data_IF_724212099924
#
_entry.id   IF_724212099924
#
_cell.length_a   1.000
_cell.length_b   1.000
_cell.length_c   1.000
_cell.angle_alpha   90.00
_cell.angle_beta   90.00
_cell.angle_gamma   90.00
#
_symmetry.space_group_name_H-M   'P 1'
#
loop_
_entity.id
_entity.type
_entity.pdbx_description
1 polymer ?
#
# COMPACT_ATOMS: atom_id res chain seq x y z
N UNK A 1 -9.34 16.38 23.80
CA UNK A 1 -8.90 15.09 23.05
C UNK A 1 -10.52 14.67 22.78
N UNK A 2 -11.38 14.27 23.77
CA UNK A 2 -12.77 13.24 23.11
C UNK A 2 -13.30 14.25 22.24
N UNK A 3 -13.78 15.54 22.30
CA UNK A 3 -14.51 16.02 21.56
C UNK A 3 -13.76 16.42 20.34
N UNK A 4 -12.91 16.84 20.03
CA UNK A 4 -11.53 17.01 19.06
C UNK A 4 -11.68 15.40 18.46
N UNK A 5 -11.41 14.51 19.09
CA UNK A 5 -11.36 13.15 18.47
C UNK A 5 -12.10 12.30 17.87
N UNK A 6 -13.45 12.52 18.53
CA UNK A 6 -15.16 12.02 18.20
C UNK A 6 -15.52 12.89 16.95
N UNK A 7 -15.08 14.05 16.20
CA UNK A 7 -15.32 14.58 15.55
C UNK A 7 -14.00 14.09 14.38
N UNK A 8 -12.88 13.74 14.85
CA UNK A 8 -12.18 13.92 13.28
C UNK A 8 -11.75 12.73 12.97
N UNK A 9 -11.31 11.81 14.28
CA UNK A 9 -11.33 10.25 14.29
C UNK A 9 -11.81 8.69 13.89
N UNK A 10 -11.42 7.89 12.86
CA UNK A 10 -12.21 6.96 12.46
C UNK A 10 -12.18 6.01 13.18
N UNK A 11 -12.70 5.06 13.31
CA UNK A 11 -12.70 3.54 14.28
C UNK A 11 -11.27 3.29 14.81
N UNK A 12 -10.58 2.91 14.57
CA UNK A 12 -9.07 2.17 14.84
C UNK A 12 -8.67 3.29 14.61
N UNK A 13 -8.75 4.43 14.34
CA UNK A 13 -7.27 5.17 15.09
C UNK A 13 -8.17 6.36 16.17
N UNK A 14 -9.63 6.11 16.57
CA UNK A 14 -9.71 6.45 18.12
C UNK A 14 -9.66 5.12 19.05
N UNK A 15 -9.88 3.92 18.67
CA UNK A 15 -9.73 3.20 19.73
C UNK A 15 -8.02 2.90 19.78
N UNK A 16 -7.11 2.91 19.07
CA UNK A 16 -5.63 3.38 19.32
C UNK A 16 -5.41 4.26 20.07
N UNK A 17 -5.67 5.72 19.74
CA UNK A 17 -5.50 6.82 20.50
C UNK A 17 -6.23 6.94 21.57
N UNK A 18 -7.17 6.75 22.11
CA UNK A 18 -7.31 6.28 23.44
C UNK A 18 -6.82 5.70 24.28
N UNK A 19 -6.48 4.07 23.93
CA UNK A 19 -5.23 2.93 24.43
C UNK A 19 -4.18 3.81 24.59
N UNK A 20 -3.35 4.78 24.05
CA UNK A 20 -2.35 6.02 23.94
C UNK A 20 -2.60 6.59 25.03
N UNK A 21 -3.46 7.25 25.16
CA UNK A 21 -3.95 8.33 26.00
C UNK A 21 -4.12 7.70 27.93
N UNK A 22 -4.88 6.70 27.53
CA UNK A 22 -4.62 5.65 28.98
C UNK A 22 -3.57 5.08 29.45
N UNK A 23 -2.79 4.37 28.70
CA UNK A 23 -1.48 3.58 29.10
C UNK A 23 -0.55 3.85 28.77
N UNK A 24 -0.26 4.82 28.09
CA UNK A 24 1.29 6.10 28.06
C UNK A 24 1.06 7.69 28.44
N UNK A 25 -0.27 8.22 28.02
CA UNK A 25 0.30 9.44 28.50
C UNK A 25 -0.23 10.03 29.75
N UNK A 26 -1.54 9.59 30.20
CA UNK A 26 -2.19 9.71 31.74
C UNK A 26 -1.74 9.46 32.95
N UNK A 27 -0.50 8.23 32.33
CA UNK A 27 0.42 7.59 33.77
C UNK A 27 1.68 8.53 33.80
N UNK A 28 2.05 9.43 33.00
CA UNK A 28 3.16 9.88 32.91
C UNK A 28 2.87 11.68 33.23
N UNK A 29 1.63 12.40 32.40
CA UNK A 29 1.73 13.28 31.77
C UNK A 29 0.34 14.20 32.61
N UNK A 30 -0.61 12.90 33.38
CA UNK A 30 -2.28 13.38 33.64
C UNK A 30 -1.81 14.77 34.73
N UNK A 31 -1.38 14.52 35.50
CA UNK A 31 -1.19 15.31 36.45
C UNK A 31 -0.45 16.71 36.35
N UNK A 32 0.13 16.96 35.19
CA UNK A 32 0.73 18.18 34.59
C UNK A 32 -0.36 18.75 34.30
N UNK A 33 -0.37 20.24 34.39
CA UNK A 33 -1.03 21.14 34.07
C UNK A 33 -0.90 21.51 32.60
N UNK A 34 -1.14 21.45 31.59
CA UNK A 34 -1.14 21.50 29.99
C UNK A 34 -0.15 23.09 29.76
N UNK A 35 -1.02 24.11 30.75
CA UNK A 35 0.56 25.57 31.00
C UNK A 35 2.12 25.32 30.92
N UNK A 36 1.65 24.44 31.85
CA UNK A 36 3.18 24.09 32.65
C UNK A 36 4.43 23.34 31.98
N UNK A 37 3.56 22.51 30.82
CA UNK A 37 4.03 21.58 30.07
C UNK A 37 5.59 22.11 29.31
N UNK A 38 6.63 21.59 29.30
CA UNK A 38 7.97 22.29 28.75
C UNK A 38 8.08 20.88 27.58
N UNK A 39 9.14 21.33 26.51
CA UNK A 39 9.59 20.44 25.71
C UNK A 39 10.56 19.54 26.26
N UNK A 40 11.42 20.14 27.42
CA UNK A 40 12.12 18.94 28.75
C UNK A 40 11.16 18.04 28.72
N UNK A 41 10.37 18.12 29.32
CA UNK A 41 9.19 17.15 29.89
C UNK A 41 8.78 16.25 29.30
N UNK A 42 8.36 16.37 28.18
CA UNK A 42 8.03 15.48 26.60
C UNK A 42 9.31 15.07 26.48
N UNK A 43 10.54 15.80 26.20
CA UNK A 43 11.70 14.78 25.91
C UNK A 43 12.01 13.44 27.32
N UNK A 44 12.15 14.38 28.24
CA UNK A 44 12.25 13.23 29.54
C UNK A 44 11.16 12.22 29.16
N UNK A 45 9.72 12.63 29.09
CA UNK A 45 8.71 11.05 29.18
C UNK A 45 9.07 10.49 27.83
N UNK A 46 9.44 11.13 26.63
CA UNK A 46 9.54 9.69 25.11
C UNK A 46 11.11 8.84 25.77
N UNK A 47 11.84 9.75 26.47
CA UNK A 47 13.23 8.44 26.41
C UNK A 47 12.59 7.18 27.77
N UNK A 48 12.14 7.85 28.87
CA UNK A 48 11.48 6.71 29.62
C UNK A 48 10.52 5.90 28.91
N UNK A 49 9.64 6.28 28.13
CA UNK A 49 8.95 5.45 27.44
C UNK A 49 9.60 3.66 26.94
N UNK A 50 10.72 4.60 26.34
CA UNK A 50 11.82 3.36 25.79
C UNK A 50 12.12 2.13 26.81
N UNK A 51 12.11 2.05 27.99
CA UNK A 51 12.32 0.68 29.19
C UNK A 51 11.32 0.50 30.11
N UNK A 52 10.00 0.83 29.17
CA UNK A 52 8.65 0.59 29.94
C UNK A 52 7.93 -0.69 28.93
N UNK A 53 7.29 -1.58 29.73
CA UNK A 53 7.22 -2.59 29.03
C UNK A 53 6.01 -2.16 28.12
N UNK A 54 5.62 -2.89 26.85
CA UNK A 54 4.82 -2.88 26.13
C UNK A 54 2.83 -3.30 26.56
N UNK A 55 1.97 -2.39 26.99
CA UNK A 55 0.91 -2.50 27.12
C UNK A 55 -0.09 -3.36 26.27
N UNK A 56 0.26 -4.32 26.60
CA UNK A 56 -0.51 -5.31 25.76
C UNK A 56 -2.19 -5.74 26.04
N UNK A 57 -3.07 -5.76 25.18
CA UNK A 57 -4.35 -5.68 24.95
C UNK A 57 -4.59 -7.42 25.47
N UNK A 58 -6.26 -6.53 26.28
CA UNK A 58 -6.71 -7.68 26.64
C UNK A 58 -6.95 -9.13 25.61
N UNK A 59 -6.26 -10.12 25.97
CA UNK A 59 -6.62 -11.62 25.03
C UNK A 59 -5.33 -11.36 23.96
N UNK A 60 -4.41 -10.74 24.52
CA UNK A 60 -2.77 -10.69 23.73
C UNK A 60 -2.12 -11.61 24.73
N UNK A 61 -0.90 -12.33 23.95
CA UNK A 61 -0.20 -12.78 24.98
C UNK A 61 1.20 -11.34 25.11
N UNK A 62 0.88 -11.81 26.61
CA UNK A 62 2.24 -11.30 27.14
C UNK A 62 3.15 -10.93 26.48
N UNK A 63 3.91 -9.96 26.50
CA UNK A 63 5.43 -9.90 25.88
C UNK A 63 6.30 -9.01 26.85
N UNK A 64 7.59 -9.47 26.91
CA UNK A 64 8.62 -8.36 27.95
C UNK A 64 9.18 -7.46 26.93
N UNK A 65 8.83 -7.67 25.61
CA UNK A 65 9.09 -6.34 24.69
C UNK A 65 9.25 -4.81 25.02
N UNK A 66 9.39 -4.09 25.48
CA UNK A 66 9.61 -2.54 25.53
C UNK A 66 8.62 -1.97 24.53
N UNK A 67 8.79 -0.34 25.02
CA UNK A 67 7.43 0.09 23.80
C UNK A 67 8.40 0.32 22.95
N UNK A 68 7.59 -0.02 21.73
CA UNK A 68 8.78 -0.27 20.12
C UNK A 68 8.73 1.78 19.59
N UNK A 69 9.58 1.94 18.73
CA UNK A 69 9.69 3.78 18.83
C UNK A 69 8.09 3.72 17.99
N UNK A 70 8.07 2.99 17.08
CA UNK A 70 6.28 3.34 16.20
C UNK A 70 5.10 3.64 17.33
N UNK A 71 5.51 2.76 18.44
CA UNK A 71 4.54 3.29 19.56
C UNK A 71 4.42 4.82 20.09
N UNK A 72 5.78 5.08 20.30
CA UNK A 72 6.57 6.55 20.66
C UNK A 72 6.26 7.78 20.10
N UNK A 73 6.36 7.52 18.42
CA UNK A 73 6.39 7.99 17.50
C UNK A 73 4.68 8.63 17.37
N UNK A 74 4.07 7.63 17.20
CA UNK A 74 2.38 7.99 17.13
C UNK A 74 1.83 8.59 18.94
N UNK A 75 2.61 8.73 19.73
CA UNK A 75 2.16 8.87 20.98
C UNK A 75 2.38 10.61 20.85
N UNK A 76 3.84 10.88 20.20
CA UNK A 76 3.99 12.15 19.63
C UNK A 76 3.22 12.90 19.14
N UNK A 77 2.97 11.83 18.18
CA UNK A 77 2.21 12.69 16.94
C UNK A 77 0.73 12.87 17.37
N UNK A 78 0.18 12.43 18.14
CA UNK A 78 -0.95 12.58 19.27
C UNK A 78 -0.93 13.43 20.02
N UNK A 79 0.32 13.85 20.71
CA UNK A 79 0.42 14.89 21.89
C UNK A 79 0.44 16.19 20.98
N UNK A 80 1.66 16.05 19.69
CA UNK A 80 1.69 17.41 19.02
C UNK A 80 0.33 18.07 18.23
N UNK A 81 -0.61 16.91 18.08
CA UNK A 81 -1.76 17.81 17.42
C UNK A 81 -2.85 17.67 18.55
N UNK A 82 -2.42 17.44 19.58
CA UNK A 82 -3.06 17.80 20.80
C UNK A 82 -3.05 19.13 21.58
N UNK A 83 -1.62 19.41 21.08
CA UNK A 83 -1.11 20.30 21.73
C UNK A 83 -1.45 22.02 20.93
N UNK A 84 -1.61 21.29 19.33
CA UNK A 84 -1.35 22.36 18.02
C UNK A 84 -3.17 22.76 18.67
N UNK A 85 -4.07 21.50 19.08
CA UNK A 85 -5.18 22.51 19.19
C UNK A 85 -5.46 22.83 20.63
N UNK A 86 -4.18 22.97 21.38
CA UNK A 86 -4.52 23.55 22.62
C UNK A 86 -4.19 25.10 22.56
N UNK A 87 -3.33 25.12 21.68
CA UNK A 87 -2.83 26.98 21.24
C UNK A 87 -3.50 27.31 20.22
N UNK A 88 -4.45 26.79 19.52
CA UNK A 88 -5.78 27.06 18.58
C UNK A 88 -6.71 27.70 19.61
N UNK A 89 -7.25 27.22 20.93
CA UNK A 89 -8.14 27.45 21.76
C UNK A 89 -7.49 28.17 22.89
N UNK A 90 -6.44 28.81 22.69
CA UNK A 90 -5.76 29.61 24.11
C UNK A 90 -5.34 29.43 25.00
N UNK A 91 -5.65 27.94 25.43
CA UNK A 91 -4.81 27.49 26.38
C UNK A 91 -3.10 27.50 26.51
N UNK A 92 -2.70 27.56 25.64
CA UNK A 92 -1.13 28.09 25.61
C UNK A 92 -0.78 28.61 24.50
N UNK A 93 0.29 29.47 24.43
CA UNK A 93 0.70 30.45 23.50
C UNK A 93 1.80 29.68 22.78
N UNK A 94 2.43 28.60 22.69
CA UNK A 94 3.09 27.79 21.93
C UNK A 94 3.03 26.01 22.18
N UNK A 95 3.44 25.61 21.31
CA UNK A 95 3.21 23.99 21.60
C UNK A 95 4.60 23.84 21.68
N UNK A 96 4.88 23.06 22.97
CA UNK A 96 6.28 22.31 23.13
C UNK A 96 6.53 21.19 22.75
N UNK A 97 5.62 20.61 22.40
CA UNK A 97 6.14 19.05 21.14
C UNK A 97 6.51 19.63 19.44
N UNK A 98 6.56 20.89 19.21
CA UNK A 98 7.37 21.17 17.95
C UNK A 98 9.00 20.78 17.93
N UNK A 99 9.51 21.21 19.18
CA UNK A 99 10.65 21.35 19.40
C UNK A 99 11.63 20.06 19.63
N UNK A 100 10.61 18.69 20.19
CA UNK A 100 11.15 17.43 20.73
C UNK A 100 11.80 16.62 20.06
N UNK A 101 13.13 16.00 20.37
CA UNK A 101 13.77 15.45 20.12
C UNK A 101 13.47 14.38 20.34
N UNK A 102 12.95 13.17 19.37
CA UNK A 102 12.61 11.90 19.41
C UNK A 102 14.33 10.95 19.59
N UNK A 103 14.20 9.71 20.23
CA UNK A 103 14.81 8.84 20.50
C UNK A 103 15.83 7.97 18.42
N UNK A 104 16.74 8.16 18.51
CA UNK A 104 16.69 7.84 17.15
C UNK A 104 17.00 6.15 17.01
N UNK A 105 16.26 6.06 15.49
CA UNK A 105 15.96 4.09 15.29
C UNK A 105 16.51 3.91 14.16
N UNK A 106 17.13 2.87 14.01
CA UNK A 106 17.33 2.14 12.29
C UNK A 106 15.94 1.73 11.91
N UNK A 107 15.31 1.64 10.83
CA UNK A 107 14.16 1.00 10.52
C UNK A 107 14.15 -0.26 10.48
N UNK A 108 14.25 -1.67 10.72
CA UNK A 108 14.40 -2.53 10.15
C UNK A 108 13.47 -2.69 9.00
N UNK A 109 14.45 -3.08 8.01
CA UNK A 109 13.88 -2.97 6.26
C UNK A 109 12.71 -4.56 6.50
N UNK A 110 11.28 -4.68 6.21
CA UNK A 110 10.24 -5.12 6.11
C UNK A 110 10.95 -6.17 4.55
N UNK A 111 10.84 -7.71 4.98
CA UNK A 111 10.97 -8.81 4.28
C UNK A 111 9.70 -8.46 3.32
N UNK A 112 9.93 -8.16 1.98
CA UNK A 112 9.38 -8.18 0.46
C UNK A 112 9.48 -9.41 -0.59
N UNK A 113 8.95 -10.60 -0.95
CA UNK A 113 9.33 -11.47 -1.73
C UNK A 113 9.62 -10.60 -3.11
N UNK A 114 10.29 -11.11 -3.95
CA UNK A 114 11.00 -11.27 -4.63
C UNK A 114 9.78 -11.65 -6.05
N UNK A 115 9.46 -11.41 -7.50
CA UNK A 115 8.57 -11.64 -7.70
C UNK A 115 8.76 -13.89 -8.37
N UNK A 116 9.75 -13.94 -8.21
CA UNK A 116 10.04 -15.59 -8.34
C UNK A 116 9.41 -16.52 -7.12
N UNK A 117 9.80 -15.73 -5.68
CA UNK A 117 9.76 -16.35 -4.53
C UNK A 117 7.85 -15.83 -4.48
N UNK A 118 7.38 -14.96 -5.08
CA UNK A 118 5.66 -15.20 -5.09
C UNK A 118 5.38 -16.07 -6.16
N UNK A 119 5.82 -16.24 -6.94
CA UNK A 119 5.24 -17.74 -8.01
C UNK A 119 5.39 -18.63 -7.16
N UNK A 120 6.66 -18.76 -6.81
CA UNK A 120 7.07 -20.29 -6.08
C UNK A 120 5.84 -20.71 -4.77
N UNK A 121 5.45 -19.33 -4.07
CA UNK A 121 4.74 -19.31 -3.31
C UNK A 121 3.05 -19.72 -3.41
N UNK A 122 2.50 -19.40 -4.59
CA UNK A 122 1.52 -19.57 -5.40
C UNK A 122 1.29 -20.89 -5.70
N UNK A 123 2.50 -21.53 -6.83
CA UNK A 123 2.85 -22.80 -7.08
C UNK A 123 2.26 -23.83 -6.06
N UNK A 124 2.87 -23.25 -4.53
CA UNK A 124 3.65 -24.43 -3.29
C UNK A 124 1.91 -24.05 -2.56
N UNK A 125 1.23 -23.56 -2.83
CA UNK A 125 -0.20 -23.03 -2.03
C UNK A 125 -0.97 -23.86 -2.65
N UNK A 126 -1.37 -25.00 -1.53
CA UNK A 126 -2.26 -26.19 -1.86
C UNK A 126 -3.54 -25.86 -0.95
N UNK A 127 -3.87 -24.87 -0.33
CA UNK A 127 -5.25 -23.87 0.29
C UNK A 127 -5.85 -23.33 -0.20
N UNK A 128 -6.77 -23.32 -0.86
CA UNK A 128 -7.93 -22.51 -2.10
C UNK A 128 -7.86 -21.30 -1.14
N UNK A 129 -8.44 -20.92 -0.28
CA UNK A 129 -8.62 -20.10 0.07
C UNK A 129 -7.35 -19.02 0.24
N UNK A 130 -5.92 -19.54 0.84
CA UNK A 130 -5.14 -18.53 0.81
C UNK A 130 -4.64 -18.45 -0.48
N UNK A 131 -4.71 -18.92 -1.83
CA UNK A 131 -4.70 -19.19 -3.00
C UNK A 131 -4.75 -18.01 -3.64
N UNK A 132 -6.49 -18.07 -3.31
CA UNK A 132 -7.20 -16.93 -4.18
C UNK A 132 -7.00 -15.23 -3.55
N UNK A 133 -7.08 -15.75 -2.20
CA UNK A 133 -6.54 -14.11 -1.10
C UNK A 133 -4.82 -13.70 -1.79
N UNK A 134 -4.04 -14.71 -2.30
CA UNK A 134 -2.92 -14.48 -2.71
C UNK A 134 -3.21 -13.98 -3.94
N UNK A 135 -3.43 -14.50 -4.78
CA UNK A 135 -3.71 -14.04 -6.17
C UNK A 135 -4.70 -13.11 -6.23
N UNK A 136 -5.41 -12.55 -5.21
CA UNK A 136 -6.17 -11.14 -5.24
C UNK A 136 -4.87 -10.09 -5.00
N UNK A 137 -4.04 -10.63 -3.94
CA UNK A 137 -2.91 -9.17 -3.34
C UNK A 137 -2.50 -9.16 -4.72
N UNK A 138 -1.22 -10.06 -5.09
CA UNK A 138 -0.45 -9.91 -6.31
C UNK A 138 -0.70 -9.49 -7.07
N UNK A 139 -1.78 -10.03 -7.96
CA UNK A 139 -2.66 -9.45 -9.69
C UNK A 139 -3.52 -8.34 -9.01
N UNK A 140 -3.93 -8.00 -7.96
CA UNK A 140 -4.69 -6.88 -7.72
C UNK A 140 -4.65 -5.71 -6.75
N UNK A 141 -3.11 -5.72 -6.47
CA UNK A 141 -2.60 -4.99 -4.90
C UNK A 141 -3.35 -5.30 -4.34
N UNK A 142 -4.81 -5.55 -3.67
CA UNK A 142 -5.82 -5.44 -2.82
C UNK A 142 -5.24 -5.58 -1.63
N UNK A 143 -5.92 -4.97 -0.52
CA UNK A 143 -5.55 -5.16 1.08
C UNK A 143 -6.18 -5.97 1.14
N UNK A 144 -5.26 -6.87 2.25
CA UNK A 144 -6.67 -7.91 2.88
C UNK A 144 -7.61 -7.46 3.44
N UNK A 145 -8.33 -6.72 4.15
CA UNK A 145 -9.34 -6.02 4.58
C UNK A 145 -10.19 -5.91 3.17
N UNK A 146 -10.19 -5.14 2.16
CA UNK A 146 -10.40 -5.09 1.09
C UNK A 146 -11.03 -6.92 -0.11
N UNK A 147 -10.04 -7.63 0.09
CA UNK A 147 -10.17 -8.80 -0.31
C UNK A 147 -11.14 -9.48 0.83
N UNK A 148 -11.00 -9.49 2.07
CA UNK A 148 -11.78 -10.46 2.75
C UNK A 148 -13.13 -9.52 2.53
N UNK A 149 -13.54 -8.19 2.11
CA UNK A 149 -14.91 -7.88 2.31
C UNK A 149 -15.30 -7.72 1.28
N UNK A 150 -14.86 -8.23 0.30
CA UNK A 150 -15.17 -8.02 -1.35
C UNK A 150 -16.44 -9.07 -1.92
N UNK A 151 -17.20 -8.79 -1.59
CA UNK A 151 -18.84 -9.40 -2.38
C UNK A 151 -19.07 -9.52 -3.72
N UNK A 152 -19.67 -10.27 -3.84
CA UNK A 152 -20.15 -10.87 -5.40
C UNK A 152 -20.75 -9.64 -6.45
N UNK A 153 -21.72 -8.93 -5.80
CA UNK A 153 -22.29 -7.44 -6.35
C UNK A 153 -21.22 -6.79 -7.03
N UNK A 154 -19.32 -6.99 -5.98
CA UNK A 154 -18.95 -5.98 -7.23
C UNK A 154 -17.90 -6.81 -8.07
N UNK A 155 -18.08 -7.90 -8.44
CA UNK A 155 -17.21 -8.72 -8.92
C UNK A 155 -17.96 -8.65 -10.55
N UNK A 156 -17.19 -8.33 -11.46
CA UNK A 156 -17.50 -9.06 -13.16
C UNK A 156 -16.45 -9.80 -13.67
N UNK A 157 -17.18 -10.97 -13.68
CA UNK A 157 -16.43 -12.18 -14.44
C UNK A 157 -17.26 -12.72 -15.39
N UNK A 158 -18.01 -11.86 -16.13
CA UNK A 158 -18.85 -12.39 -17.06
C UNK A 158 -17.80 -13.20 -18.22
N UNK A 159 -18.45 -13.87 -18.90
CA UNK A 159 -17.49 -15.02 -20.17
C UNK A 159 -17.31 -13.90 -21.04
N UNK A 160 -17.98 -12.98 -21.14
CA UNK A 160 -17.33 -11.80 -22.15
C UNK A 160 -16.53 -10.81 -21.17
N UNK A 161 -16.71 -10.73 -19.94
CA UNK A 161 -15.57 -9.53 -19.75
C UNK A 161 -14.38 -10.15 -19.45
N UNK A 162 -14.27 -11.49 -19.65
CA UNK A 162 -12.91 -12.25 -19.44
C UNK A 162 -12.40 -12.75 -20.39
N UNK A 163 -13.57 -12.84 -21.71
CA UNK A 163 -12.62 -12.97 -23.24
C UNK A 163 -12.09 -11.67 -23.52
N UNK A 164 -12.89 -10.40 -23.30
CA UNK A 164 -12.57 -9.03 -23.64
C UNK A 164 -11.71 -8.54 -22.94
N UNK A 165 -10.81 -9.26 -22.04
CA UNK A 165 -9.66 -8.41 -20.95
C UNK A 165 -10.63 -7.29 -19.86
N UNK A 166 -12.16 -7.21 -19.86
CA UNK A 166 -12.81 -6.18 -19.07
C UNK A 166 -13.02 -6.50 -17.86
N UNK A 167 -13.01 -7.80 -17.30
CA UNK A 167 -13.22 -8.35 -15.78
C UNK A 167 -12.31 -7.96 -15.23
N UNK A 168 -13.36 -7.50 -14.14
CA UNK A 168 -12.85 -6.43 -12.92
C UNK A 168 -13.49 -7.04 -11.59
N UNK A 169 -12.83 -5.97 -10.42
CA UNK A 169 -13.52 -5.88 -8.93
C UNK A 169 -13.52 -4.49 -8.98
N UNK A 170 -14.76 -3.37 -7.99
CA UNK A 170 -14.94 -2.94 -7.34
C UNK A 170 -14.47 -2.94 -6.04
N UNK A 171 -13.82 -2.11 -5.76
CA UNK A 171 -13.64 -2.28 -4.13
C UNK A 171 -13.93 -0.90 -3.56
N UNK A 172 -15.59 -1.19 -2.73
CA UNK A 172 -16.21 -0.39 -2.32
C UNK A 172 -16.92 -0.46 -0.60
N UNK A 173 -15.71 -2.07 -0.15
CA UNK A 173 -16.29 -2.62 1.06
C UNK A 173 -14.78 -2.90 1.46
N UNK A 174 -14.59 -2.75 3.19
CA UNK A 174 -13.32 -3.37 4.27
C UNK A 174 -14.46 -4.46 4.76
N UNK A 175 -13.32 -5.39 5.20
CA UNK A 175 -13.60 -6.39 6.79
C UNK A 175 -12.81 -6.24 7.59
N UNK A 176 -13.61 -5.44 8.93
CA UNK A 176 -12.23 -5.48 9.90
C UNK A 176 -13.18 -6.22 11.30
N UNK A 177 -12.09 -6.28 11.96
CA UNK A 177 -12.59 -5.95 13.58
C UNK A 177 -12.28 -4.98 14.10
N UNK A 178 -13.39 -4.58 14.98
CA UNK A 178 -13.37 -2.94 15.42
C UNK A 178 -13.75 -2.87 16.98
N UNK A 179 -13.30 -2.11 17.94
CA UNK A 179 -13.87 -2.14 19.15
C UNK A 179 -15.25 -1.99 19.44
N UNK A 180 -16.13 -2.28 20.13
CA UNK A 180 -17.60 -2.18 19.94
C UNK A 180 -17.25 -0.65 21.06
N UNK A 181 -17.22 -0.11 21.21
CA UNK A 181 -16.97 1.18 22.29
C UNK A 181 -16.87 2.41 21.42
N UNK A 182 -15.92 2.05 20.49
CA UNK A 182 -15.14 3.41 19.05
C UNK A 182 -16.10 3.19 18.13
N UNK A 183 -17.13 2.21 18.19
CA UNK A 183 -18.06 1.74 16.92
C UNK A 183 -19.62 2.87 17.85
N UNK A 184 -19.74 2.09 18.74
CA UNK A 184 -20.96 3.35 19.39
C UNK A 184 -20.57 4.26 19.83
N UNK A 185 -19.39 4.83 19.85
CA UNK A 185 -19.48 6.33 19.88
C UNK A 185 -19.66 7.30 18.89
N UNK A 186 -18.62 6.52 17.25
CA UNK A 186 -19.16 7.09 16.01
C UNK A 186 -20.25 7.05 15.25
N UNK A 187 -21.04 6.00 16.03
CA UNK A 187 -22.72 5.79 15.49
C UNK A 187 -23.58 6.93 15.75
N UNK A 188 -23.10 7.04 17.04
CA UNK A 188 -24.13 8.33 18.18
C UNK A 188 -23.55 9.99 17.62
N UNK A 189 -22.49 9.66 16.84
CA UNK A 189 -22.28 10.84 15.99
C UNK A 189 -22.47 11.05 14.75
N UNK A 190 -23.43 10.03 14.21
CA UNK A 190 -23.42 10.17 12.82
C UNK A 190 -22.30 9.89 11.86
N UNK A 191 -21.46 9.50 12.61
CA UNK A 191 -20.02 8.96 12.00
C UNK A 191 -19.49 7.54 11.48
N UNK A 192 -20.75 6.71 11.35
CA UNK A 192 -20.19 5.41 11.20
C UNK A 192 -20.26 4.81 10.03
N UNK A 193 -19.49 4.05 9.36
CA UNK A 193 -18.77 3.63 8.48
C UNK A 193 -20.03 2.06 8.09
N UNK A 194 -19.91 1.73 8.94
CA UNK A 194 -20.37 0.21 9.25
C UNK A 194 -21.53 0.13 8.22
N UNK A 195 -21.35 -0.89 7.04
CA UNK A 195 -22.61 -1.36 6.94
C UNK A 195 -22.98 -2.32 7.11
N UNK A 196 -22.41 -3.65 7.75
CA UNK A 196 -22.81 -4.91 8.26
C UNK A 196 -22.35 -5.11 9.33
N UNK A 197 -22.26 -5.37 10.54
CA UNK A 197 -22.07 -6.33 11.38
C UNK A 197 -22.38 -7.45 11.87
N UNK A 198 -21.51 -8.53 11.61
CA UNK A 198 -21.48 -9.97 11.68
C UNK A 198 -21.72 -10.72 13.01
N UNK A 199 -22.91 -11.49 13.20
CA UNK A 199 -23.07 -12.21 14.10
C UNK A 199 -22.04 -12.79 15.10
N UNK A 200 -22.03 -12.77 16.40
CA UNK A 200 -21.08 -13.55 17.31
C UNK A 200 -20.93 -15.14 17.65
N UNK A 201 -20.76 -15.68 16.78
CA UNK A 201 -20.25 -16.89 16.71
C UNK A 201 -19.49 -17.83 18.31
N UNK A 202 -19.15 -17.27 18.82
CA UNK A 202 -18.55 -17.38 19.75
C UNK A 202 -19.35 -16.46 20.92
N UNK A 203 -19.89 -17.51 21.99
CA UNK A 203 -20.52 -16.90 23.30
C UNK A 203 -19.02 -16.28 24.39
N UNK A 204 -18.38 -15.61 23.76
CA UNK A 204 -17.64 -14.76 24.29
C UNK A 204 -17.41 -13.08 24.52
N UNK A 205 -18.21 -12.64 25.77
CA UNK A 205 -18.12 -10.94 25.80
C UNK A 205 -17.01 -10.16 24.86
N UNK A 206 -16.91 -10.57 23.71
CA UNK A 206 -15.87 -10.24 23.48
C UNK A 206 -16.13 -8.40 22.89
N UNK A 207 -14.91 -7.29 23.32
CA UNK A 207 -15.15 -6.15 23.12
C UNK A 207 -15.10 -5.75 21.92
N UNK A 208 -14.99 -6.44 20.91
CA UNK A 208 -14.72 -6.20 19.58
C UNK A 208 -15.82 -7.03 18.67
N UNK A 209 -16.48 -6.43 17.49
CA UNK A 209 -17.38 -6.78 16.90
C UNK A 209 -16.69 -6.63 14.89
N UNK A 210 -17.19 -8.05 14.56
CA UNK A 210 -16.23 -7.96 13.39
C UNK A 210 -17.47 -7.40 11.95
N UNK A 211 -17.22 -6.55 11.03
CA UNK A 211 -17.42 -5.24 10.46
C UNK A 211 -17.70 -5.63 8.92
N UNK A 212 -18.58 -5.69 8.22
CA UNK A 212 -18.32 -4.70 7.04
C UNK A 212 -18.57 -3.35 6.95
N UNK A 213 -17.78 -2.63 6.29
CA UNK A 213 -17.66 -1.32 6.28
C UNK A 213 -17.22 -0.60 4.62
N UNK A 214 -17.32 0.76 4.84
CA UNK A 214 -16.92 2.06 3.60
C UNK A 214 -15.77 2.08 3.52
N UNK A 215 -14.92 2.40 3.02
CA UNK A 215 -13.62 2.42 2.85
C UNK A 215 -13.28 4.06 3.46
N UNK A 216 -12.21 4.35 4.35
CA UNK A 216 -12.14 5.27 5.13
C UNK A 216 -11.91 6.88 3.96
N UNK A 217 -11.55 6.72 2.75
CA UNK A 217 -11.23 8.01 1.91
C UNK A 217 -11.90 7.37 0.49
N UNK A 218 -12.47 8.29 -0.32
CA UNK A 218 -12.87 8.03 -1.46
C UNK A 218 -11.96 7.31 -2.54
N UNK A 219 -10.81 8.35 -2.67
CA UNK A 219 -9.55 7.55 -3.23
C UNK A 219 -9.27 5.71 -3.12
N UNK A 220 -10.28 5.33 -1.91
CA UNK A 220 -10.05 4.16 -1.73
C UNK A 220 -11.10 3.34 -2.41
N UNK A 221 -12.35 3.80 -3.00
CA UNK A 221 -13.09 3.05 -3.95
C UNK A 221 -12.50 3.41 -5.37
N UNK A 222 -12.26 2.56 -5.45
CA UNK A 222 -12.00 1.92 -7.17
C UNK A 222 -11.68 0.52 -8.05
N UNK A 223 -12.10 0.93 -8.95
CA UNK A 223 -12.04 -0.49 -9.98
C UNK A 223 -10.47 -0.90 -10.36
N UNK A 224 -10.52 -1.99 -10.11
CA UNK A 224 -9.48 -3.06 -10.40
C UNK A 224 -9.89 -3.97 -11.68
N UNK A 225 -8.57 -3.84 -12.82
CA UNK A 225 -8.77 -4.52 -13.99
C UNK A 225 -8.14 -6.20 -13.44
N UNK A 226 -8.66 -7.36 -13.67
CA UNK A 226 -8.47 -8.70 -13.29
C UNK A 226 -7.44 -9.08 -14.70
N UNK A 227 -6.07 -9.51 -13.94
CA UNK A 227 -5.80 -10.49 -14.85
C UNK A 227 -6.04 -11.92 -14.77
N UNK A 228 -6.46 -12.21 -16.51
CA UNK A 228 -7.27 -13.72 -16.85
C UNK A 228 -6.93 -14.92 -15.43
N UNK A 229 -6.14 -14.83 -15.44
CA UNK A 229 -5.74 -16.06 -14.40
C UNK A 229 -6.83 -15.64 -13.19
N UNK A 230 -6.65 -14.51 -12.55
CA UNK A 230 -7.29 -14.70 -11.20
C UNK A 230 -8.90 -14.55 -11.48
N UNK A 231 -9.16 -13.81 -12.81
CA UNK A 231 -10.56 -13.66 -12.76
C UNK A 231 -11.51 -14.96 -13.08
N UNK A 232 -10.33 -16.48 -13.84
CA UNK A 232 -10.47 -17.54 -13.82
C UNK A 232 -10.94 -18.41 -12.23
N UNK A 233 -10.11 -18.06 -11.56
CA UNK A 233 -9.70 -18.62 -10.09
C UNK A 233 -11.35 -18.18 -9.20
N UNK A 234 -11.85 -16.63 -9.50
CA UNK A 234 -12.97 -16.14 -9.21
C UNK A 234 -13.92 -16.75 -9.43
N UNK A 235 -13.73 -17.49 -10.78
CA UNK A 235 -15.10 -17.96 -11.63
C UNK A 235 -15.44 -19.21 -10.65
N UNK A 236 -14.53 -20.32 -10.40
CA UNK A 236 -14.35 -21.20 -10.16
C UNK A 236 -14.31 -21.39 -8.64
N UNK A 237 -14.35 -20.78 -7.74
CA UNK A 237 -14.45 -19.85 -6.69
C UNK A 237 -16.00 -20.38 -6.62
N UNK A 238 -16.83 -19.34 -7.32
CA UNK A 238 -18.19 -19.20 -7.41
C UNK A 238 -18.94 -20.12 -7.67
N UNK A 239 -18.62 -21.19 -8.40
CA UNK A 239 -18.91 -22.24 -8.58
C UNK A 239 -18.87 -22.93 -7.66
N UNK A 240 -17.89 -23.23 -7.02
CA UNK A 240 -17.52 -23.78 -6.08
C UNK A 240 -18.47 -23.54 -4.67
N UNK A 241 -18.83 -22.02 -4.40
CA UNK A 241 -19.48 -21.89 -3.64
C UNK A 241 -20.88 -22.12 -3.59
N UNK A 242 -21.51 -21.70 -5.45
CA UNK A 242 -22.67 -22.33 -5.56
C UNK A 242 -22.94 -23.39 -5.05
N UNK A 243 -22.26 -24.88 -5.44
CA UNK A 243 -22.21 -25.99 -4.78
C UNK A 243 -22.63 -26.26 -3.34
N UNK A 244 -22.07 -25.60 -2.83
CA UNK A 244 -21.89 -25.46 -1.75
C UNK A 244 -23.11 -25.15 -0.66
N UNK A 245 -23.41 -24.17 -1.15
CA UNK A 245 -24.94 -23.37 -0.74
C UNK A 245 -25.94 -24.44 -1.11
N UNK A 246 -26.06 -25.21 -2.29
CA UNK A 246 -27.01 -26.24 -2.67
C UNK A 246 -26.93 -27.56 -1.59
N UNK A 247 -26.12 -27.77 -1.09
CA UNK A 247 -25.73 -28.52 -0.41
C UNK A 247 -26.57 -28.15 0.88
N UNK A 248 -26.03 -27.00 1.63
CA UNK A 248 -26.14 -26.98 3.00
C UNK A 248 -27.54 -26.53 2.78
N UNK A 249 -27.72 -26.15 1.70
CA UNK A 249 -29.60 -25.60 1.69
C UNK A 249 -29.19 -24.40 3.16
N UNK A 250 -30.34 -24.59 4.13
CA UNK A 250 -30.56 -23.46 4.99
C UNK A 250 -29.37 -23.31 6.30
N UNK A 251 -28.76 -24.01 6.15
CA UNK A 251 -27.27 -24.26 7.08
C UNK A 251 -26.41 -23.25 7.09
N UNK A 252 -26.57 -22.66 5.27
CA UNK A 252 -25.51 -21.49 4.89
C UNK A 252 -25.83 -20.37 5.14
N UNK A 253 -25.12 -19.55 5.32
CA UNK A 253 -25.03 -18.02 6.19
C UNK A 253 -24.60 -17.24 4.98
N UNK A 254 -25.14 -16.94 4.11
CA UNK A 254 -25.01 -16.07 2.82
C UNK A 254 -25.11 -14.36 3.01
N UNK A 255 -23.71 -14.01 3.09
CA UNK A 255 -23.33 -13.07 3.51
C UNK A 255 -22.95 -12.14 1.69
N UNK A 256 -22.60 -12.82 0.52
CA UNK A 256 -22.46 -12.80 -0.18
C UNK A 256 -20.88 -12.35 -0.96
N UNK A 257 -19.90 -12.81 0.41
CA UNK A 257 -18.67 -12.93 0.78
C UNK A 257 -17.53 -13.52 -0.37
N UNK A 258 -17.27 -13.20 -1.76
CA UNK A 258 -15.74 -14.10 -2.60
C UNK A 258 -15.17 -14.97 -1.26
N UNK A 259 -15.07 -14.61 -0.31
CA UNK A 259 -13.29 -15.13 0.60
C UNK A 259 -14.68 -15.68 2.08
N UNK A 260 -15.20 -16.83 2.02
CA UNK A 260 -15.83 -17.15 2.87
C UNK A 260 -15.50 -18.74 3.30
N UNK A 261 -15.90 -19.19 4.48
CA UNK A 261 -15.46 -20.48 4.68
C UNK A 261 -16.68 -21.57 4.48
N UNK A 262 -16.73 -22.78 4.42
CA UNK A 262 -17.58 -23.57 3.76
C UNK A 262 -19.26 -23.18 4.41
N UNK A 263 -19.04 -23.02 5.62
CA UNK A 263 -20.62 -22.01 5.91
C UNK A 263 -21.20 -21.01 5.82
N UNK A 264 -20.40 -20.44 5.06
CA UNK A 264 -20.77 -18.77 4.39
C UNK A 264 -20.27 -17.68 5.31
N UNK A 265 -19.40 -18.31 6.60
CA UNK A 265 -18.67 -17.14 7.99
C UNK A 265 -17.71 -16.73 6.94
N UNK A 266 -17.25 -15.57 7.56
CA UNK A 266 -16.39 -14.65 6.77
C UNK A 266 -15.29 -14.98 6.85
N UNK A 267 -14.06 -15.19 6.65
CA UNK A 267 -12.59 -14.88 7.45
C UNK A 267 -12.08 -14.24 8.22
N UNK A 268 -11.21 -13.61 8.93
CA UNK A 268 -10.72 -13.35 9.24
C UNK A 268 -9.04 -12.85 9.10
N UNK A 269 -9.06 -11.46 9.30
CA UNK A 269 -7.02 -11.22 8.42
C UNK A 269 -6.21 -12.44 9.12
N UNK A 270 -6.15 -12.66 10.75
CA UNK A 270 -5.38 -13.67 11.52
C UNK A 270 -5.25 -14.85 10.66
N UNK A 271 -6.70 -15.27 10.42
CA UNK A 271 -6.91 -16.66 9.85
C UNK A 271 -5.94 -16.77 8.83
N UNK A 272 -5.95 -15.81 7.69
CA UNK A 272 -5.33 -15.41 6.52
C UNK A 272 -3.45 -15.25 6.79
N UNK A 273 -3.38 -14.96 7.89
CA UNK A 273 -1.91 -14.59 7.93
C UNK A 273 -1.51 -16.20 8.70
N UNK A 274 -2.24 -16.50 9.30
CA UNK A 274 -1.54 -17.95 9.61
C UNK A 274 -1.49 -18.88 8.61
N UNK A 275 -2.34 -19.29 7.58
CA UNK A 275 -2.22 -19.75 6.85
C UNK A 275 -1.32 -19.50 6.08
N UNK A 276 -0.72 -18.18 5.57
CA UNK A 276 0.26 -17.76 4.78
C UNK A 276 1.52 -17.94 5.93
N UNK A 277 1.70 -17.81 7.26
CA UNK A 277 3.29 -18.39 7.71
C UNK A 277 3.20 -19.91 7.46
N UNK A 278 2.17 -20.63 7.83
CA UNK A 278 2.38 -21.90 7.46
C UNK A 278 2.59 -22.78 6.18
N UNK A 279 2.09 -21.98 4.97
CA UNK A 279 3.24 -21.89 3.54
C UNK A 279 4.52 -22.06 3.77
N UNK A 280 4.77 -20.58 4.27
CA UNK A 280 6.28 -20.06 4.25
C UNK A 280 7.44 -21.00 4.81
N UNK A 281 6.20 -21.77 6.52
CA UNK A 281 7.04 -22.41 7.38
C UNK A 281 7.42 -23.85 6.60
N UNK A 282 6.55 -24.47 5.98
CA UNK A 282 6.52 -25.74 4.83
C UNK A 282 7.33 -25.22 3.43
N UNK A 283 7.42 -24.34 3.18
CA UNK A 283 8.22 -24.52 1.85
C UNK A 283 9.68 -23.44 2.34
N UNK A 284 10.20 -23.06 3.21
CA UNK A 284 11.31 -22.57 3.65
C UNK A 284 11.62 -21.55 3.00
N UNK A 285 10.51 -20.48 2.82
CA UNK A 285 10.42 -19.03 2.07
C UNK A 285 10.84 -18.05 2.89
N UNK A 286 10.97 -16.98 2.82
CA UNK A 286 11.01 -15.66 4.00
C UNK A 286 9.59 -15.47 4.61
N UNK A 287 9.64 -15.58 5.62
CA UNK A 287 8.63 -15.25 6.23
C UNK A 287 8.19 -13.54 5.94
N UNK A 288 6.86 -13.38 5.65
CA UNK A 288 6.22 -12.57 5.58
C UNK A 288 4.87 -11.75 6.11
N UNK A 289 4.57 -10.59 6.24
CA UNK A 289 3.17 -10.58 6.43
C UNK A 289 2.29 -10.25 5.26
N UNK A 290 1.10 -10.69 5.35
CA UNK A 290 0.34 -10.61 4.14
C UNK A 290 0.27 -8.93 3.20
N UNK A 291 0.35 -7.98 4.11
CA UNK A 291 0.55 -6.99 3.26
C UNK A 291 1.52 -6.92 2.48
N UNK A 292 2.62 -7.26 3.02
CA UNK A 292 4.21 -7.43 2.04
C UNK A 292 3.50 -7.54 0.48
N UNK A 293 2.92 -9.09 0.52
CA UNK A 293 2.29 -9.52 -1.02
C UNK A 293 1.51 -7.96 -2.04
N UNK A 294 0.80 -7.22 -1.32
CA UNK A 294 0.86 -6.06 -2.02
C UNK A 294 1.78 -4.97 -2.23
N UNK A 295 2.61 -5.06 -1.37
CA UNK A 295 4.13 -4.26 -1.82
C UNK A 295 4.66 -5.38 -2.98
N UNK A 296 4.91 -6.06 -3.41
CA UNK A 296 5.30 -6.69 -4.10
C UNK A 296 4.49 -6.61 -5.29
N UNK A 297 3.37 -6.94 -5.72
CA UNK A 297 2.59 -6.63 -6.21
C UNK A 297 3.11 -5.17 -6.85
N UNK A 298 2.97 -4.15 -6.18
CA UNK A 298 2.77 -2.72 -6.50
C UNK A 298 4.67 -2.53 -7.33
N UNK A 299 5.73 -3.35 -6.66
CA UNK A 299 6.91 -3.09 -7.57
C UNK A 299 7.18 -3.88 -8.74
N UNK A 300 6.53 -5.40 -9.05
CA UNK A 300 6.22 -6.13 -10.19
C UNK A 300 5.31 -4.89 -10.99
N UNK A 301 4.27 -4.42 -11.16
CA UNK A 301 3.87 -3.49 -11.75
C UNK A 301 4.39 -2.59 -12.13
N UNK A 302 5.19 -2.00 -11.71
CA UNK A 302 5.83 -0.64 -11.97
C UNK A 302 7.18 -0.87 -12.71
N UNK A 303 7.76 -3.00 -12.39
CA UNK A 303 8.43 -2.79 -13.56
C UNK A 303 8.09 -3.32 -15.02
N UNK A 304 6.80 -4.52 -14.57
CA UNK A 304 6.34 -4.45 -16.04
C UNK A 304 5.79 -3.05 -17.01
N UNK A 305 4.84 -2.10 -15.77
CA UNK A 305 4.87 -0.70 -16.83
C UNK A 305 5.55 -0.29 -16.86
N UNK A 306 7.15 0.02 -16.67
CA UNK A 306 8.11 0.53 -17.23
C UNK A 306 7.60 2.34 -16.20
N UNK A 307 7.82 1.84 -14.93
CA UNK A 307 7.60 3.23 -14.31
C UNK A 307 6.38 3.54 -14.00
N UNK A 308 5.23 3.25 -14.59
CA UNK A 308 3.83 4.19 -14.81
C UNK A 308 3.45 4.26 -13.10
N UNK A 309 3.58 5.18 -12.44
CA UNK A 309 3.41 5.02 -11.26
C UNK A 309 2.02 5.68 -10.77
N UNK A 310 1.65 6.48 -12.21
CA UNK A 310 0.09 6.87 -11.84
C UNK A 310 -0.66 5.73 -12.23
N UNK A 311 -0.90 4.47 -13.15
CA UNK A 311 -1.09 3.71 -13.15
C UNK A 311 -1.61 2.50 -11.53
N UNK A 312 0.04 2.08 -11.21
CA UNK A 312 -0.07 1.67 -10.10
C UNK A 312 -0.80 2.34 -8.98
N UNK A 313 -0.97 3.83 -8.94
CA UNK A 313 -1.53 4.21 -7.93
C UNK A 313 -2.68 4.39 -8.09
N UNK A 314 -3.51 3.90 -9.21
CA UNK A 314 -4.67 3.80 -9.25
C UNK A 314 -5.17 2.36 -9.04
N UNK A 315 -4.45 1.29 -9.41
CA UNK A 315 -4.41 0.19 -9.26
C UNK A 315 -4.65 0.01 -7.38
N UNK A 316 -3.45 0.67 -6.72
CA UNK A 316 -2.98 0.54 -5.40
C UNK A 316 -4.26 1.44 -4.46
N UNK A 317 -4.52 2.53 -4.87
CA UNK A 317 -5.26 2.84 -4.09
C UNK A 317 -4.78 3.97 -3.07
N UNK A 318 -3.39 4.00 -3.35
CA UNK A 318 -2.66 4.80 -2.40
C UNK A 318 -3.08 6.52 -2.88
N UNK A 319 -3.39 7.11 -1.56
CA UNK A 319 -3.58 8.44 -1.32
C UNK A 319 -2.38 9.45 -2.05
N UNK A 320 -0.80 9.00 -1.65
CA UNK A 320 0.21 9.84 -1.98
C UNK A 320 1.54 8.43 -3.21
N UNK A 321 1.46 9.58 -3.94
CA UNK A 321 2.32 8.90 -4.86
C UNK A 321 3.90 8.57 -4.14
N UNK A 322 4.17 9.24 -3.37
CA UNK A 322 5.28 9.07 -2.48
C UNK A 322 5.71 7.33 -1.79
N UNK A 323 4.41 6.37 -1.14
CA UNK A 323 4.22 5.71 -1.05
C UNK A 323 4.20 4.82 -2.06
N UNK A 324 4.57 4.84 -3.49
CA UNK A 324 4.89 4.36 -4.19
C UNK A 324 6.43 4.20 -4.58
N UNK A 325 6.81 5.38 -4.99
CA UNK A 325 8.06 5.54 -5.23
C UNK A 325 8.99 5.13 -3.77
N UNK A 326 8.42 5.38 -2.81
CA UNK A 326 9.72 4.97 -1.55
C UNK A 326 9.77 3.41 -1.55
N UNK A 327 8.87 2.93 -2.33
CA UNK A 327 9.01 1.54 -2.62
C UNK A 327 10.04 1.15 -3.73
N UNK A 328 10.04 1.82 -4.92
CA UNK A 328 10.75 1.71 -5.68
C UNK A 328 12.58 2.89 -5.39
N UNK A 329 13.01 3.21 -4.51
CA UNK A 329 13.92 4.62 -3.95
C UNK A 329 15.09 3.31 -4.49
N UNK A 330 15.25 1.92 -4.38
CA UNK A 330 16.03 1.19 -4.72
C UNK A 330 16.06 0.75 -6.05
N UNK A 331 16.39 1.71 -7.12
CA UNK A 331 16.78 1.78 -8.52
C UNK A 331 17.66 0.73 -8.38
N UNK A 332 17.04 -0.82 -9.08
CA UNK A 332 18.49 -1.25 -9.98
C UNK A 332 19.48 -0.83 -11.42
N UNK A 333 20.50 -0.52 -10.84
CA UNK A 333 21.72 -0.54 -11.92
C UNK A 333 21.36 -1.14 -13.56
N UNK A 334 21.05 -2.14 -13.17
CA UNK A 334 20.16 -2.49 -14.70
C UNK A 334 19.03 -2.57 -15.19
N UNK A 335 17.98 -1.60 -14.28
CA UNK A 335 16.75 -0.50 -14.88
C UNK A 335 17.45 0.52 -15.78
N UNK A 336 18.48 1.20 -14.70
CA UNK A 336 19.45 2.28 -15.29
C UNK A 336 19.64 2.07 -16.54
N UNK A 337 20.25 1.11 -16.97
CA UNK A 337 21.05 0.87 -18.19
C UNK A 337 19.97 0.61 -19.46
N UNK A 338 18.78 -0.53 -19.00
CA UNK A 338 17.62 -0.51 -20.09
C UNK A 338 17.21 0.73 -20.58
N UNK A 339 17.14 1.88 -19.37
CA UNK A 339 16.69 3.13 -19.74
C UNK A 339 17.38 3.96 -20.55
N UNK A 340 19.01 3.88 -20.22
CA UNK A 340 19.65 4.33 -21.10
C UNK A 340 19.83 3.42 -22.60
N UNK A 341 19.82 2.37 -22.82
CA UNK A 341 19.18 1.69 -24.27
C UNK A 341 18.25 2.12 -24.74
N UNK A 342 17.28 2.03 -24.10
CA UNK A 342 15.72 2.79 -24.51
C UNK A 342 16.25 4.47 -25.52
N UNK A 343 16.94 5.07 -24.38
CA UNK A 343 16.93 6.51 -24.81
C UNK A 343 17.94 6.02 -26.21
N UNK A 344 18.88 5.30 -26.63
CA UNK A 344 19.67 4.99 -27.20
C UNK A 344 18.98 4.88 -28.73
N UNK A 345 17.67 3.50 -28.61
CA UNK A 345 16.56 3.71 -29.25
C UNK A 345 15.89 4.06 -29.96
N UNK A 346 15.08 4.72 -29.05
CA UNK A 346 13.95 5.74 -28.87
C UNK A 346 14.05 6.45 -29.24
N UNK A 347 15.40 7.27 -29.14
CA UNK A 347 15.16 8.82 -29.15
C UNK A 347 16.41 9.15 -30.18
N UNK A 348 17.59 8.16 -30.13
CA UNK A 348 18.42 8.85 -30.83
C UNK A 348 18.40 7.86 -32.31
N UNK A 349 18.29 6.33 -32.49
CA UNK A 349 18.08 5.94 -33.82
C UNK A 349 17.05 6.34 -34.23
N UNK A 350 15.77 6.26 -33.82
CA UNK A 350 14.68 6.99 -34.79
C UNK A 350 15.17 8.00 -35.16
N UNK A 351 16.12 8.58 -34.88
CA UNK A 351 15.98 10.18 -35.51
C UNK A 351 17.13 9.77 -36.84
N UNK A 352 17.54 8.79 -36.90
CA UNK A 352 18.66 8.33 -38.15
C UNK A 352 17.61 7.72 -39.28
N UNK A 353 16.77 7.35 -39.10
CA UNK A 353 15.16 6.78 -39.77
C UNK A 353 14.64 7.86 -40.45
N UNK A 354 14.60 9.05 -39.75
CA UNK A 354 13.88 10.10 -40.26
C UNK A 354 14.35 10.20 -41.93
N UNK A 355 13.93 10.28 -42.88
CA UNK A 355 14.25 11.20 -43.93
C UNK A 355 15.28 12.66 -43.54
N UNK A 356 16.53 12.23 -43.86
CA UNK A 356 17.12 13.81 -44.33
C UNK A 356 16.69 14.18 -45.48
N UNK A 357 16.19 15.19 -45.48
CA UNK A 357 16.08 15.78 -46.38
C UNK A 357 17.77 15.85 -47.17
N UNK A 358 17.54 15.71 -48.32
CA UNK A 358 19.21 15.02 -49.61
C UNK A 358 20.04 16.35 -48.73
N UNK A 359 20.92 15.38 -48.85
CA UNK A 359 22.36 16.18 -48.71
C UNK A 359 22.35 17.32 -49.96
N UNK A 360 22.40 18.85 -49.33
CA UNK A 360 23.41 19.37 -50.52
C UNK A 360 24.01 19.02 -50.83
N UNK A 361 24.30 18.75 -52.35
CA UNK A 361 25.55 18.52 -53.23
C UNK A 361 26.61 17.91 -52.92
N UNK A 362 26.27 16.45 -53.30
CA UNK A 362 27.62 15.74 -53.54
C UNK A 362 29.11 16.10 -54.39
N UNK A 363 28.38 17.31 -55.33
CA UNK A 363 29.99 17.87 -55.90
C UNK A 363 30.52 18.81 -54.98
N UNK A 364 29.68 19.28 -53.69
CA UNK A 364 31.22 19.92 -52.88
C UNK A 364 31.87 19.25 -52.02
N UNK A 365 31.07 18.57 -51.60
CA UNK A 365 31.76 17.36 -50.82
C UNK A 365 33.27 16.20 -52.16
N UNK A 366 32.47 16.41 -52.56
CA UNK A 366 33.98 15.37 -54.07
C UNK A 366 34.88 17.16 -54.18
N UNK A 367 34.28 17.94 -54.17
CA UNK A 367 35.47 18.88 -54.55
C UNK A 367 36.26 19.35 -53.18
N UNK A 368 35.74 19.22 -52.22
CA UNK A 368 36.30 19.44 -50.78
C UNK A 368 37.78 18.49 -51.02
N UNK A 369 36.66 16.93 -51.11
CA UNK A 369 37.99 15.88 -50.77
C UNK A 369 38.96 15.97 -52.17
N UNK A 370 38.56 16.34 -53.50
CA UNK A 370 39.90 16.51 -54.07
C UNK A 370 40.79 17.72 -53.80
N UNK A 371 40.56 18.91 -53.06
CA UNK A 371 41.34 19.74 -52.73
C UNK A 371 42.32 19.26 -51.71
N UNK A 372 41.72 18.56 -50.32
CA UNK A 372 42.53 18.67 -49.56
C UNK A 372 43.76 17.14 -49.94
N UNK A 373 42.81 16.17 -51.05
CA UNK A 373 44.19 15.25 -51.27
C UNK A 373 44.97 15.91 -52.71
N UNK A 374 44.95 16.73 -52.79
CA UNK A 374 45.56 17.54 -53.92
C UNK A 374 45.96 19.08 -53.36
N UNK A 375 47.21 19.16 -52.48
CA UNK A 375 47.18 20.74 -51.90
C UNK A 375 47.88 21.56 -52.59
N UNK A 376 48.22 21.43 -53.70
CA UNK A 376 49.23 22.44 -54.78
C UNK A 376 47.57 22.99 -55.48
N UNK A 377 46.57 21.95 -56.02
CA UNK A 377 45.44 22.65 -56.66
C UNK A 377 44.65 23.38 -55.46
N UNK A 378 44.95 23.22 -54.37
CA UNK A 378 44.11 24.35 -53.58
C UNK A 378 44.72 25.65 -53.40
N UNK A 379 46.19 25.22 -53.71
CA UNK A 379 46.86 26.94 -53.34
C UNK A 379 46.89 27.62 -54.54
N UNK A 380 46.80 27.04 -55.77
CA UNK A 380 46.28 27.67 -57.46
C UNK A 380 44.87 28.56 -56.85
N UNK A 381 43.70 27.52 -56.22
CA UNK A 381 42.37 28.14 -56.22
C UNK A 381 42.57 29.44 -55.29
N UNK A 382 43.00 29.70 -54.53
CA UNK A 382 43.42 30.42 -53.09
C UNK A 382 43.76 31.64 -54.02
N UNK A 383 45.02 31.23 -54.33
CA UNK A 383 45.82 32.51 -54.92
C UNK A 383 45.02 33.09 -56.27
N UNK A 384 44.56 32.57 -56.55
CA UNK A 384 43.43 32.94 -57.59
C UNK A 384 42.46 33.81 -57.47
N UNK A 385 41.69 33.15 -56.22
CA UNK A 385 40.47 34.05 -55.47
C UNK A 385 41.09 35.23 -55.00
N UNK A 386 42.43 35.07 -54.36
CA UNK A 386 42.97 36.69 -53.49
C UNK A 386 42.92 37.24 -54.55
N UNK A 387 43.78 37.14 -56.07
CA UNK A 387 43.42 38.50 -57.23
C UNK A 387 42.42 38.85 -57.64
N UNK A 388 41.10 38.60 -57.43
CA UNK A 388 39.82 38.80 -57.89
C UNK A 388 39.57 40.31 -56.90
N UNK A 389 39.86 39.50 -55.48
CA UNK A 389 39.10 40.41 -54.52
C UNK A 389 40.31 41.29 -54.24
#
# INVERSE_FOLDING_TARGET
MQVYGLNHWGDSFLSCNLHRIEHYIKPYLGNVAVKDLTTHDLDLFYDSLQDKPTVVLKGHKKTDACVSRSVIEKTHALLRSALNQAVIWEYIPINPALRVTLPKYQPQERTVWSASEAQQALDSCTDPVLKLCMLLALGCSMRVGEILGLTWDCVDISEDAICAGTAHVRITKELKRCQKDSLAALERRGRSTVLLTFPEWKQTGSSTSLVLKAPKTESSVRKVFLPKTVALALAEEKGRQQEIKELLAGGYQDFDLVVAHEDGRPYEERQVAFLLRKLTDATGLPPVVFHSLRHCSASLKLQIGGGNIKAVQGDTGHAQSRMVTDLYAHTNNEERRRLAEKVETDFFQKRADTPQEKPLDNAAEQAYRLLRENPDIARLIIATLQKQA
#
